data_IF_942831546839
#
_entry.id   IF_942831546839
#
_cell.length_a   1.000
_cell.length_b   1.000
_cell.length_c   1.000
_cell.angle_alpha   90.00
_cell.angle_beta   90.00
_cell.angle_gamma   90.00
#
_symmetry.space_group_name_H-M   'P 1'
#
loop_
_entity.id
_entity.type
_entity.pdbx_description
1 polymer ?
#
# COMPACT_ATOMS: atom_id res chain seq x y z
N UNK A 1 -3.54 -4.89 11.15
CA UNK A 1 -1.91 -4.10 10.89
C UNK A 1 -2.19 -3.03 10.18
N UNK A 2 -1.50 -2.27 9.65
CA UNK A 2 -1.51 -1.34 9.05
C UNK A 2 -0.08 -0.92 8.68
N UNK A 3 -0.03 -0.64 7.37
CA UNK A 3 1.43 -0.09 6.83
C UNK A 3 1.45 0.52 5.59
N UNK A 4 2.10 1.89 6.04
CA UNK A 4 2.65 2.67 5.13
C UNK A 4 4.11 2.40 4.63
N UNK A 5 3.87 3.12 3.22
CA UNK A 5 5.26 3.90 2.29
C UNK A 5 5.00 4.66 1.61
N UNK A 6 5.71 5.87 1.38
CA UNK A 6 5.90 6.75 0.70
C UNK A 6 6.45 5.88 -1.04
N UNK A 7 5.86 6.77 -2.13
CA UNK A 7 6.29 6.28 -3.42
C UNK A 7 7.54 7.68 -4.02
N UNK A 8 8.13 7.44 -4.66
CA UNK A 8 9.59 8.39 -4.77
C UNK A 8 9.03 9.60 -6.21
N UNK A 9 9.60 10.37 -6.09
CA UNK A 9 8.69 11.35 -7.02
C UNK A 9 9.35 11.27 -8.46
N UNK A 10 10.86 10.44 -8.35
CA UNK A 10 11.68 9.71 -9.71
C UNK A 10 10.19 9.19 -10.49
N UNK A 11 9.09 8.55 -10.06
CA UNK A 11 8.10 7.66 -10.75
C UNK A 11 7.26 8.25 -11.52
N UNK A 12 7.23 9.51 -11.37
CA UNK A 12 6.43 10.59 -11.94
C UNK A 12 4.47 10.45 -12.14
N UNK A 13 4.39 9.36 -10.78
CA UNK A 13 3.00 9.30 -11.10
C UNK A 13 2.32 10.05 -9.78
N UNK A 14 1.19 10.32 -10.15
CA UNK A 14 -0.05 11.21 -9.39
C UNK A 14 0.17 10.60 -7.68
N UNK A 15 0.44 9.08 -7.18
CA UNK A 15 0.21 8.47 -6.08
C UNK A 15 1.58 9.01 -5.25
N UNK A 16 0.84 9.27 -4.15
CA UNK A 16 2.12 10.08 -3.45
C UNK A 16 2.86 9.40 -2.08
N UNK A 17 1.75 8.66 -1.62
CA UNK A 17 1.78 6.81 -0.44
C UNK A 17 0.81 5.99 -1.18
N UNK A 18 1.20 4.86 -0.28
CA UNK A 18 0.62 3.89 -0.06
C UNK A 18 0.06 3.26 1.32
N UNK A 19 -0.78 2.75 1.96
CA UNK A 19 -1.34 1.91 2.90
C UNK A 19 -1.74 0.25 2.84
N UNK A 20 -1.11 -0.37 3.59
CA UNK A 20 -1.46 -2.11 3.50
C UNK A 20 -2.19 -1.97 4.49
N UNK A 21 -3.48 -2.80 4.58
CA UNK A 21 -4.33 -3.19 5.66
C UNK A 21 -4.75 -4.10 5.62
N UNK A 22 -4.90 -4.99 6.45
CA UNK A 22 -5.30 -6.31 6.97
C UNK A 22 -7.08 -6.28 6.89
N UNK A 23 -7.43 -7.00 6.46
CA UNK A 23 -8.96 -7.04 6.47
C UNK A 23 -9.12 -8.91 7.09
N UNK A 24 -8.80 -8.72 8.64
CA UNK A 24 -9.36 -9.96 9.13
C UNK A 24 -10.54 -10.67 9.38
N UNK A 25 -11.02 -9.71 9.32
CA UNK A 25 -12.72 -9.76 9.51
C UNK A 25 -13.49 -10.02 8.74
N UNK A 26 -13.45 -9.86 7.43
CA UNK A 26 -13.97 -10.13 6.04
C UNK A 26 -13.61 -11.15 5.28
N UNK A 27 -12.63 -10.18 4.73
CA UNK A 27 -12.63 -10.85 3.62
C UNK A 27 -10.91 -12.47 4.18
N UNK A 28 -10.56 -11.80 5.26
CA UNK A 28 -9.02 -12.32 5.21
C UNK A 28 -7.73 -11.92 4.42
N UNK A 29 -8.27 -10.82 3.42
CA UNK A 29 -7.15 -10.86 2.74
C UNK A 29 -6.04 -9.49 3.22
N UNK A 30 -6.16 -8.77 2.41
CA UNK A 30 -5.24 -7.33 2.48
C UNK A 30 -5.82 -6.16 1.48
N UNK A 31 -5.92 -4.75 2.12
CA UNK A 31 -6.64 -3.76 0.66
C UNK A 31 -5.27 -3.12 0.92
N UNK A 32 -4.51 -3.02 -0.12
CA UNK A 32 -3.63 -1.85 -0.68
C UNK A 32 -4.04 -0.39 -1.68
N UNK A 33 -4.14 0.97 -0.35
CA UNK A 33 -5.00 2.20 -0.70
C UNK A 33 -3.52 2.99 -1.35
N UNK A 34 -4.00 3.32 -2.48
CA UNK A 34 -3.11 4.35 -3.26
C UNK A 34 -3.54 5.76 -3.01
N UNK A 35 -2.55 6.11 -2.86
CA UNK A 35 -3.27 7.86 -2.16
C UNK A 35 -2.34 8.89 -3.20
N UNK A 36 -3.48 9.34 -3.86
CA UNK A 36 -3.18 11.07 -4.73
C UNK A 36 -3.07 12.02 -3.78
N UNK A 37 -4.15 12.41 -2.95
CA UNK A 37 -3.97 13.43 -2.00
C UNK A 37 -4.69 12.42 -0.65
N UNK A 38 -4.82 13.53 0.36
CA UNK A 38 -5.80 13.18 1.45
C UNK A 38 -6.89 12.90 1.12
N UNK A 39 -7.34 12.99 -0.01
CA UNK A 39 -9.33 12.82 -0.27
C UNK A 39 -9.44 12.00 -1.34
N UNK A 40 -8.43 11.55 -2.26
CA UNK A 40 -8.21 10.59 -3.17
C UNK A 40 -7.72 9.17 -3.42
N UNK A 41 -8.03 8.39 -3.07
CA UNK A 41 -6.95 7.12 -2.94
C UNK A 41 -7.83 5.89 -4.31
N UNK A 42 -7.17 5.16 -4.36
CA UNK A 42 -8.00 3.77 -5.39
C UNK A 42 -7.92 2.65 -4.67
N UNK A 43 -8.32 1.25 -3.99
CA UNK A 43 -7.81 0.44 -3.50
C UNK A 43 -7.96 -0.79 -4.59
N UNK A 44 -7.15 -2.06 -4.16
CA UNK A 44 -7.25 -3.50 -4.82
C UNK A 44 -7.18 -4.27 -3.65
N UNK A 45 -7.50 -5.14 -3.48
CA UNK A 45 -7.55 -6.52 -2.68
C UNK A 45 -6.56 -7.19 -3.02
N UNK A 46 -5.91 -7.73 -2.06
CA UNK A 46 -4.63 -9.05 -2.27
C UNK A 46 -5.33 -10.23 -1.18
N UNK A 47 -5.07 -11.67 -1.14
CA UNK A 47 -5.30 -12.68 -0.80
C UNK A 47 -4.24 -12.88 0.46
N UNK A 48 -3.09 -12.02 -0.14
CA UNK A 48 -1.88 -12.34 1.01
C UNK A 48 -1.36 -11.06 0.94
N UNK A 49 -0.35 -10.51 2.24
CA UNK A 49 0.57 -9.78 2.29
C UNK A 49 1.92 -9.35 1.62
N UNK A 50 2.13 -10.55 0.95
CA UNK A 50 3.07 -10.73 0.48
C UNK A 50 2.35 -9.93 -1.40
N UNK A 51 1.24 -10.55 -1.67
CA UNK A 51 0.71 -9.96 -2.66
C UNK A 51 0.92 -8.70 -2.81
N UNK A 52 0.47 -8.49 -1.88
CA UNK A 52 0.17 -7.13 -1.58
C UNK A 52 1.46 -6.24 -2.23
N UNK A 53 2.85 -6.92 -1.31
CA UNK A 53 4.24 -5.99 -1.07
C UNK A 53 4.57 -6.18 -3.01
N UNK A 54 4.48 -7.59 -3.78
CA UNK A 54 4.55 -7.72 -4.98
C UNK A 54 4.30 -6.75 -5.38
N UNK A 55 2.96 -6.54 -5.37
CA UNK A 55 1.61 -6.06 -6.37
C UNK A 55 2.66 -3.57 -6.18
N UNK A 56 2.79 -3.64 -5.30
CA UNK A 56 3.61 -2.27 -4.59
C UNK A 56 5.18 -2.06 -5.44
N UNK A 57 5.48 -3.24 -5.25
CA UNK A 57 6.72 -3.06 -5.83
C UNK A 57 7.32 -3.34 -7.40
N UNK A 58 6.17 -4.20 -7.82
CA UNK A 58 6.13 -4.19 -9.39
C UNK A 58 5.69 -2.65 -9.71
N UNK A 59 5.00 -2.16 -9.40
CA UNK A 59 4.42 -0.32 -9.82
C UNK A 59 5.01 0.84 -9.65
N UNK A 60 6.19 0.81 -8.37
CA UNK A 60 5.90 1.89 -7.45
C UNK A 60 7.37 1.63 -7.50
N UNK A 61 8.12 0.55 -7.64
CA UNK A 61 9.55 0.26 -6.62
C UNK A 61 9.43 0.64 -4.98
N UNK A 62 8.49 0.24 -4.64
CA UNK A 62 8.75 0.13 -2.95
C UNK A 62 9.86 -1.17 -2.24
N UNK A 63 10.79 -0.98 -1.44
CA UNK A 63 11.05 -2.19 -0.44
C UNK A 63 10.24 -2.47 0.26
N UNK A 64 10.27 -3.86 0.65
CA UNK A 64 10.18 -4.23 2.04
C UNK A 64 10.28 -3.05 3.40
N UNK A 65 11.54 -2.99 3.30
CA UNK A 65 12.07 -1.73 4.34
C UNK A 65 11.04 -0.60 4.23
N UNK A 66 11.15 0.19 3.07
CA UNK A 66 10.89 1.17 3.48
C UNK A 66 9.33 1.15 3.88
N UNK A 67 8.68 0.46 4.72
CA UNK A 67 7.04 0.33 5.23
C UNK A 67 7.44 0.54 6.44
N UNK A 68 6.63 1.50 7.58
CA UNK A 68 6.33 1.48 8.21
C UNK A 68 4.74 1.28 8.63
N UNK A 69 4.97 0.40 10.19
CA UNK A 69 4.06 0.33 10.61
C UNK A 69 3.02 1.23 11.43
N UNK A 70 2.18 1.81 10.82
CA UNK A 70 1.18 2.86 12.05
C UNK A 70 0.43 1.92 12.96
N UNK A 71 1.03 3.06 13.90
CA UNK A 71 0.49 2.00 15.34
C UNK A 71 -0.64 3.01 15.05
N UNK A 72 -1.94 2.55 16.03
CA UNK A 72 -3.18 3.02 16.32
C UNK A 72 -2.60 3.93 17.85
#
# INVERSE_FOLDING_TARGET
>A
MNLRAFVSNDIGDEVEWVVIESDEGDTKGYFVYYYRNENMAFDTWHASLENAFDAVWIQYGIDRKDWEVLSD
#
